data_IF_444913976877
#
_entry.id   IF_444913976877
#
_cell.length_a   1.000
_cell.length_b   1.000
_cell.length_c   1.000
_cell.angle_alpha   90.00
_cell.angle_beta   90.00
_cell.angle_gamma   90.00
#
_symmetry.space_group_name_H-M   'P 1'
#
loop_
_entity.id
_entity.type
_entity.pdbx_description
1 polymer ?
#
# COMPACT_ATOMS: atom_id res chain seq x y z
N UNK A 1 -16.62 6.15 -0.76
CA UNK A 1 -16.18 6.47 0.65
C UNK A 1 -17.09 6.99 1.49
N UNK A 2 -16.95 7.57 2.64
CA UNK A 2 -17.91 8.48 3.54
C UNK A 2 -19.01 9.36 2.92
N UNK A 3 -18.98 10.29 2.26
CA UNK A 3 -19.92 10.71 1.42
C UNK A 3 -20.98 10.38 0.36
N UNK A 4 -20.98 8.99 0.27
CA UNK A 4 -22.00 8.45 -1.00
C UNK A 4 -23.17 8.58 -0.46
N UNK A 5 -23.67 8.64 0.40
CA UNK A 5 -25.33 9.09 0.59
C UNK A 5 -25.67 10.74 0.05
N UNK A 6 -24.93 11.26 -0.33
CA UNK A 6 -24.84 12.79 -0.95
C UNK A 6 -25.06 12.61 -2.40
N UNK A 7 -25.06 11.30 -3.36
CA UNK A 7 -24.85 11.54 -4.25
C UNK A 7 -26.64 11.19 -4.96
N UNK A 8 -26.90 12.35 -5.88
CA UNK A 8 -28.42 12.53 -6.36
C UNK A 8 -28.76 11.85 -7.87
N UNK A 9 -27.57 11.02 -8.30
CA UNK A 9 -27.36 10.42 -9.45
C UNK A 9 -27.55 11.51 -10.97
N UNK A 10 -27.44 12.44 -10.65
CA UNK A 10 -27.71 13.58 -12.22
C UNK A 10 -26.79 14.00 -13.07
N UNK A 11 -25.45 14.35 -11.58
CA UNK A 11 -24.33 15.19 -11.80
C UNK A 11 -23.31 14.72 -10.89
N UNK A 12 -22.04 14.76 -11.38
CA UNK A 12 -20.62 14.09 -10.65
C UNK A 12 -20.37 15.11 -9.36
N UNK A 13 -20.29 14.58 -8.38
CA UNK A 13 -20.01 14.89 -6.89
C UNK A 13 -18.76 14.57 -6.75
N UNK A 14 -18.20 15.88 -6.09
CA UNK A 14 -17.02 15.57 -5.28
C UNK A 14 -17.49 16.54 -3.85
N UNK A 15 -16.56 15.74 -2.93
CA UNK A 15 -17.07 16.37 -1.83
C UNK A 15 -16.07 15.16 -0.29
N UNK A 16 -16.39 16.25 0.94
CA UNK A 16 -15.75 15.85 2.37
C UNK A 16 -16.73 15.84 3.37
N UNK A 17 -16.72 14.67 4.03
CA UNK A 17 -17.20 14.52 5.24
C UNK A 17 -16.05 15.04 6.46
N UNK A 18 -16.48 16.40 6.99
CA UNK A 18 -15.90 16.65 8.58
C UNK A 18 -16.41 16.24 10.26
N UNK A 19 -15.97 16.01 10.59
CA UNK A 19 -16.33 15.21 11.82
C UNK A 19 -16.05 15.52 13.28
N UNK A 20 -16.14 16.25 13.93
CA UNK A 20 -15.22 17.08 15.50
C UNK A 20 -15.10 15.58 16.41
N UNK A 21 -14.02 15.74 17.19
CA UNK A 21 -14.00 15.10 18.22
C UNK A 21 -14.91 15.11 19.24
N UNK A 22 -15.55 13.60 20.12
CA UNK A 22 -16.37 14.22 20.38
C UNK A 22 -18.04 13.74 19.84
N UNK A 23 -18.11 14.05 18.11
CA UNK A 23 -19.31 14.27 17.78
C UNK A 23 -19.91 16.05 17.96
N UNK A 24 -19.32 17.05 18.40
CA UNK A 24 -19.60 17.91 18.75
C UNK A 24 -20.60 19.10 17.53
N UNK A 25 -19.67 18.61 16.22
CA UNK A 25 -19.75 19.33 14.84
C UNK A 25 -19.93 18.31 13.84
N UNK A 26 -20.66 18.29 12.52
CA UNK A 26 -21.01 17.80 11.63
C UNK A 26 -20.55 18.88 10.48
N UNK A 27 -19.80 18.47 9.52
CA UNK A 27 -19.59 18.98 8.33
C UNK A 27 -19.70 18.11 7.04
N UNK A 28 -20.14 19.17 6.06
CA UNK A 28 -19.95 18.23 4.76
C UNK A 28 -19.79 19.70 3.77
N UNK A 29 -18.59 19.63 2.96
CA UNK A 29 -18.11 20.52 2.12
C UNK A 29 -18.20 19.97 0.90
N UNK A 30 -18.80 20.12 -0.19
CA UNK A 30 -18.83 19.32 -1.70
C UNK A 30 -19.10 20.44 -3.06
N UNK A 31 -18.83 20.29 -4.19
CA UNK A 31 -19.04 20.60 -5.25
C UNK A 31 -19.60 19.97 -6.38
N UNK A 32 -19.94 20.28 -7.44
CA UNK A 32 -20.23 20.34 -8.44
C UNK A 32 -19.43 21.28 -9.85
N UNK A 33 -19.66 21.21 -10.53
CA UNK A 33 -19.56 22.30 -11.76
C UNK A 33 -20.04 23.45 -11.72
N UNK A 34 -21.24 23.06 -11.08
CA UNK A 34 -22.23 24.52 -11.38
C UNK A 34 -21.80 24.93 -10.14
N UNK A 35 -22.32 24.26 -8.78
CA UNK A 35 -21.84 25.06 -7.28
C UNK A 35 -21.03 24.52 -6.59
N UNK A 36 -20.54 25.18 -5.44
CA UNK A 36 -19.66 24.85 -4.24
C UNK A 36 -20.54 25.54 -3.02
N UNK A 37 -20.66 24.10 -2.57
CA UNK A 37 -21.34 24.63 -0.78
C UNK A 37 -20.83 23.69 0.23
N UNK A 38 -20.64 24.40 1.43
CA UNK A 38 -20.77 23.22 2.74
C UNK A 38 -22.08 24.11 3.26
N UNK A 39 -22.19 22.93 4.56
CA UNK A 39 -22.87 22.66 5.93
C UNK A 39 -22.51 22.56 6.91
N UNK A 40 -23.17 22.87 8.21
CA UNK A 40 -22.78 21.96 9.15
C UNK A 40 -23.78 22.21 10.04
N UNK A 41 -23.53 21.69 10.80
CA UNK A 41 -24.50 20.99 12.38
C UNK A 41 -23.85 20.99 13.13
N UNK A 42 -24.16 21.71 13.90
CA UNK A 42 -24.28 21.57 15.61
C UNK A 42 -25.04 22.70 16.59
N UNK A 43 -24.70 22.35 17.90
CA UNK A 43 -25.41 23.61 18.77
C UNK A 43 -24.43 24.00 19.04
N UNK A 44 -25.22 25.69 19.31
CA UNK A 44 -24.52 26.89 19.69
C UNK A 44 -23.78 26.78 20.88
N UNK A 45 -23.86 25.76 22.16
CA UNK A 45 -23.47 25.50 23.23
C UNK A 45 -22.46 24.42 23.07
N UNK A 46 -22.29 23.75 22.16
CA UNK A 46 -21.18 22.52 21.90
C UNK A 46 -21.47 21.23 22.40
N UNK A 47 -23.26 21.03 22.54
CA UNK A 47 -23.38 20.30 22.90
C UNK A 47 -23.73 19.20 21.84
N UNK A 48 -23.00 17.59 22.12
CA UNK A 48 -22.67 16.72 21.63
C UNK A 48 -24.21 16.20 20.99
N UNK A 49 -24.14 15.91 19.36
CA UNK A 49 -24.91 15.37 18.56
C UNK A 49 -25.13 14.37 18.99
N UNK A 50 -26.22 13.64 19.06
CA UNK A 50 -27.15 12.41 19.55
C UNK A 50 -26.54 11.45 17.83
N UNK A 51 -27.17 10.13 18.34
CA UNK A 51 -26.86 9.13 18.00
C UNK A 51 -27.49 9.10 15.55
N UNK A 52 -27.20 9.16 14.86
CA UNK A 52 -27.35 9.48 13.51
C UNK A 52 -27.39 10.90 13.14
N UNK A 53 -27.59 12.11 14.20
CA UNK A 53 -27.44 13.45 13.53
C UNK A 53 -25.82 13.61 12.74
N UNK A 54 -24.83 12.81 13.13
CA UNK A 54 -23.60 13.35 12.01
C UNK A 54 -23.93 13.06 11.19
N UNK A 55 -25.10 12.41 10.62
CA UNK A 55 -25.23 12.57 8.66
C UNK A 55 -25.62 13.64 8.32
N UNK A 56 -26.28 14.40 9.54
CA UNK A 56 -27.27 15.78 9.15
C UNK A 56 -26.41 16.90 8.02
N UNK A 57 -25.31 16.87 8.12
CA UNK A 57 -24.76 18.09 7.37
C UNK A 57 -24.91 17.40 5.64
N UNK A 58 -24.56 16.08 5.67
CA UNK A 58 -24.82 15.52 4.43
C UNK A 58 -26.73 15.72 3.46
N UNK A 59 -27.09 15.23 4.66
CA UNK A 59 -29.22 15.28 4.27
C UNK A 59 -29.41 17.09 3.77
N UNK A 60 -28.57 17.96 4.27
CA UNK A 60 -28.96 19.46 4.34
C UNK A 60 -28.60 19.43 3.04
N UNK A 61 -26.90 19.30 2.60
CA UNK A 61 -26.39 19.38 1.73
C UNK A 61 -26.97 18.45 0.51
N UNK A 62 -27.29 17.39 0.24
CA UNK A 62 -27.96 16.59 -0.56
C UNK A 62 -29.15 17.40 -0.98
N UNK A 63 -30.11 17.75 -0.12
CA UNK A 63 -31.73 18.25 0.00
C UNK A 63 -31.21 19.31 -0.73
N UNK A 64 -30.78 20.27 -0.53
CA UNK A 64 -30.10 21.72 -0.93
C UNK A 64 -30.00 21.45 -2.60
N UNK A 65 -28.65 20.80 -2.73
CA UNK A 65 -28.07 20.31 -4.33
C UNK A 65 -28.61 20.08 -4.66
N UNK A 66 -29.49 19.13 -4.36
CA UNK A 66 -30.63 17.89 -5.02
C UNK A 66 -31.56 19.11 -6.22
N UNK A 67 -32.66 19.68 -4.82
CA UNK A 67 -33.45 20.95 -5.73
C UNK A 67 -32.64 21.82 -7.11
N UNK A 68 -31.33 22.83 -6.30
CA UNK A 68 -31.09 23.50 -7.10
C UNK A 68 -30.06 22.61 -8.66
N UNK A 69 -30.14 21.80 -8.32
CA UNK A 69 -29.59 20.96 -10.30
C UNK A 69 -30.94 20.46 -10.90
N UNK A 70 -32.30 20.53 -10.23
CA UNK A 70 -33.28 20.33 -10.83
C UNK A 70 -33.47 20.21 -12.35
N UNK A 71 -33.15 22.04 -13.03
CA UNK A 71 -33.38 22.13 -14.28
C UNK A 71 -32.07 22.72 -14.93
N UNK A 72 -30.87 21.86 -13.99
CA UNK A 72 -29.37 21.70 -14.78
C UNK A 72 -28.84 20.67 -15.33
N UNK A 73 -28.77 20.95 -16.49
CA UNK A 73 -28.10 19.77 -17.65
C UNK A 73 -26.98 18.82 -16.69
N UNK A 74 -26.75 17.74 -16.68
CA UNK A 74 -26.16 16.60 -16.34
C UNK A 74 -24.54 17.02 -16.77
N UNK A 75 -23.64 16.96 -15.82
CA UNK A 75 -22.28 17.63 -16.15
C UNK A 75 -21.58 16.59 -15.34
N UNK A 76 -20.17 16.35 -15.79
CA UNK A 76 -18.97 15.61 -15.58
C UNK A 76 -17.49 16.29 -15.22
N UNK A 77 -17.10 16.15 -14.42
CA UNK A 77 -15.86 16.78 -14.52
C UNK A 77 -14.67 16.45 -15.84
N UNK A 78 -14.21 17.26 -16.35
CA UNK A 78 -13.41 16.98 -17.40
C UNK A 78 -11.98 16.70 -16.78
N UNK A 79 -11.21 15.88 -17.46
CA UNK A 79 -10.12 15.93 -17.18
C UNK A 79 -9.31 16.89 -17.76
N UNK A 80 -8.24 17.18 -17.12
CA UNK A 80 -7.06 18.80 -17.82
C UNK A 80 -6.12 18.35 -18.51
N UNK A 81 -5.12 18.58 -19.28
CA UNK A 81 -4.10 18.37 -19.63
C UNK A 81 -3.46 17.58 -18.69
N UNK A 82 -2.25 16.90 -19.30
CA UNK A 82 -1.17 16.64 -18.04
C UNK A 82 -1.52 15.95 -17.09
N UNK A 83 -2.79 15.61 -17.51
CA UNK A 83 -2.98 14.21 -16.41
C UNK A 83 -2.91 12.81 -16.77
N UNK A 84 -2.17 11.99 -16.66
CA UNK A 84 -1.71 10.69 -16.85
C UNK A 84 -2.33 9.56 -15.87
N UNK A 85 -2.98 8.02 -16.35
CA UNK A 85 -3.26 6.98 -15.65
C UNK A 85 -1.82 6.28 -15.77
N UNK A 86 -1.74 5.19 -14.63
CA UNK A 86 -0.82 4.89 -14.26
C UNK A 86 -0.44 3.79 -13.46
N UNK A 87 0.13 2.26 -13.68
CA UNK A 87 -0.53 1.54 -13.07
C UNK A 87 0.77 1.13 -12.17
N UNK A 88 0.79 1.53 -10.70
CA UNK A 88 1.58 1.61 -9.07
C UNK A 88 1.46 0.12 -8.66
N UNK A 89 2.51 -0.47 -7.65
CA UNK A 89 2.12 -0.96 -7.10
C UNK A 89 1.28 -0.59 -5.77
N UNK A 90 -0.02 -0.65 -5.18
CA UNK A 90 -0.92 -0.94 -4.12
C UNK A 90 -0.15 -0.56 -2.87
N UNK A 91 1.07 -1.07 -2.56
CA UNK A 91 1.81 -1.10 -1.27
C UNK A 91 2.80 -0.12 -0.95
N UNK A 92 3.13 0.04 -2.27
CA UNK A 92 4.28 0.89 -2.11
C UNK A 92 4.11 2.12 -2.93
N UNK A 93 3.03 2.47 -3.82
CA UNK A 93 2.90 3.32 -4.57
C UNK A 93 4.04 3.68 -5.62
N UNK A 94 4.62 2.51 -5.46
CA UNK A 94 5.99 2.80 -6.85
C UNK A 94 5.77 2.09 -8.28
N UNK A 95 6.62 2.00 -8.64
CA UNK A 95 6.40 1.13 -10.23
C UNK A 95 6.21 -0.21 -9.88
N UNK A 96 5.30 -1.25 -10.13
CA UNK A 96 5.68 -2.56 -9.84
C UNK A 96 6.34 -3.39 -10.08
N UNK A 97 7.33 -3.97 -9.84
CA UNK A 97 7.98 -5.32 -10.23
C UNK A 97 7.09 -6.40 -10.88
N UNK A 98 7.43 -7.06 -11.83
CA UNK A 98 6.70 -8.27 -12.70
C UNK A 98 7.02 -9.33 -11.92
N UNK A 99 5.86 -9.88 -11.29
CA UNK A 99 6.45 -11.24 -11.20
C UNK A 99 6.37 -11.24 -9.09
N UNK A 100 6.52 -9.91 -8.82
CA UNK A 100 6.43 -9.88 -7.20
C UNK A 100 5.48 -9.07 -7.14
N UNK A 101 5.29 -8.05 -7.90
CA UNK A 101 3.91 -7.21 -7.53
C UNK A 101 2.48 -7.45 -8.34
N UNK A 102 2.32 -8.66 -8.77
CA UNK A 102 1.06 -8.88 -9.88
C UNK A 102 0.18 -8.65 -8.82
N UNK A 103 -0.11 -9.55 -7.75
CA UNK A 103 -1.23 -9.38 -6.74
C UNK A 103 -1.68 -7.96 -6.44
N UNK A 104 -0.60 -6.99 -6.27
CA UNK A 104 -0.72 -5.51 -5.82
C UNK A 104 -0.93 -4.45 -6.68
N UNK A 105 -1.13 -4.64 -8.38
CA UNK A 105 -1.16 -3.80 -9.21
C UNK A 105 -2.63 -3.03 -8.81
N UNK A 106 -2.16 -1.40 -8.98
CA UNK A 106 -3.42 -0.66 -8.69
C UNK A 106 -3.23 0.74 -9.84
N UNK A 107 -4.28 1.09 -10.60
CA UNK A 107 -4.39 2.31 -11.81
C UNK A 107 -4.86 3.31 -10.49
N UNK A 108 -3.88 4.33 -10.95
CA UNK A 108 -3.89 5.13 -10.27
C UNK A 108 -3.74 6.91 -11.43
N UNK A 109 -4.24 8.16 -10.57
CA UNK A 109 -4.42 9.21 -11.48
C UNK A 109 -2.87 9.98 -10.99
N UNK A 110 -1.79 10.69 -12.06
CA UNK A 110 -1.09 11.52 -11.37
C UNK A 110 -0.69 12.45 -12.58
N UNK A 111 -0.09 13.72 -12.10
CA UNK A 111 0.25 14.65 -12.83
C UNK A 111 1.65 14.26 -13.43
N UNK A 112 1.74 14.49 -15.03
CA UNK A 112 2.56 14.13 -16.09
C UNK A 112 4.00 14.08 -15.55
N UNK A 113 4.53 14.75 -14.75
CA UNK A 113 5.57 15.29 -14.11
C UNK A 113 5.94 15.06 -12.68
N UNK A 114 5.28 14.30 -11.82
CA UNK A 114 5.09 13.39 -10.51
C UNK A 114 4.65 11.91 -10.86
N UNK A 115 4.65 11.48 -11.54
CA UNK A 115 4.70 9.98 -12.05
C UNK A 115 5.76 9.28 -11.24
N UNK A 116 5.76 8.70 -10.37
CA UNK A 116 6.72 7.58 -9.81
C UNK A 116 8.06 6.78 -10.94
N UNK A 117 8.60 6.87 -10.63
CA UNK A 117 9.66 6.75 -11.58
C UNK A 117 10.66 5.48 -10.97
N UNK A 118 10.82 5.20 -9.00
CA UNK A 118 11.23 4.15 -8.69
C UNK A 118 10.68 2.83 -8.76
N UNK A 119 11.75 1.95 -8.97
CA UNK A 119 10.50 0.38 -8.92
C UNK A 119 10.22 -0.11 -7.35
N UNK A 120 9.45 -0.65 -6.90
CA UNK A 120 8.53 -0.91 -5.89
C UNK A 120 9.80 -1.40 -4.99
N UNK A 121 9.89 -1.15 -3.96
CA UNK A 121 10.96 -1.27 -2.49
C UNK A 121 10.04 -1.77 -1.39
N UNK A 122 8.73 -2.59 -1.30
CA UNK A 122 8.11 -3.40 -0.83
C UNK A 122 8.26 -4.57 -0.42
N UNK A 123 8.13 -4.93 -2.20
CA UNK A 123 8.09 -6.33 -2.86
C UNK A 123 9.17 -6.64 -2.85
N UNK A 124 9.69 -7.55 -1.94
CA UNK A 124 11.37 -8.20 -2.11
C UNK A 124 11.58 -9.97 -2.42
N UNK A 125 12.09 -9.67 -3.20
CA UNK A 125 12.93 -11.21 -3.97
C UNK A 125 14.35 -11.65 -2.87
N UNK A 126 14.67 -12.67 -2.37
CA UNK A 126 16.14 -12.56 -1.77
C UNK A 126 15.81 -13.13 -0.45
N UNK A 127 16.93 -13.39 0.60
CA UNK A 127 17.19 -14.08 1.66
C UNK A 127 16.76 -12.75 2.81
N UNK A 128 15.53 -12.83 3.49
CA UNK A 128 15.71 -12.26 4.82
C UNK A 128 15.68 -13.07 6.28
N UNK A 129 16.58 -11.94 7.22
CA UNK A 129 16.31 -12.72 8.53
C UNK A 129 16.05 -13.39 8.91
N UNK A 130 15.06 -14.48 9.43
CA UNK A 130 14.37 -14.68 10.11
C UNK A 130 14.21 -14.25 11.32
N UNK A 131 15.15 -14.07 12.28
CA UNK A 131 14.95 -13.55 13.44
C UNK A 131 14.57 -12.10 12.97
N UNK A 132 15.33 -11.04 12.92
CA UNK A 132 15.06 -9.67 12.58
C UNK A 132 13.89 -9.25 11.87
N UNK A 133 13.43 -10.00 10.65
CA UNK A 133 12.97 -9.69 9.37
C UNK A 133 13.23 -8.76 8.44
N UNK A 134 14.54 -8.04 8.67
CA UNK A 134 15.08 -7.68 7.72
C UNK A 134 15.80 -7.98 6.55
N UNK A 135 16.26 -7.33 5.56
CA UNK A 135 17.14 -8.67 4.58
C UNK A 135 18.40 -9.17 5.05
N UNK A 136 18.45 -9.87 4.78
CA UNK A 136 20.00 -10.66 5.53
C UNK A 136 21.06 -10.47 4.34
N UNK A 137 22.37 -10.50 5.30
CA UNK A 137 23.27 -9.88 4.85
C UNK A 137 24.32 -11.37 4.51
N UNK A 138 25.51 -11.33 4.18
CA UNK A 138 26.27 -12.75 4.12
C UNK A 138 26.51 -13.48 5.63
N UNK A 139 26.43 -12.58 6.40
CA UNK A 139 27.20 -12.85 7.59
C UNK A 139 25.74 -13.41 8.79
N UNK A 140 24.42 -13.69 8.13
CA UNK A 140 23.39 -13.72 8.69
C UNK A 140 23.10 -15.18 8.80
N UNK A 141 23.09 -15.94 9.74
CA UNK A 141 22.97 -17.76 10.26
C UNK A 141 21.34 -17.66 9.82
N UNK A 142 20.62 -17.26 10.23
CA UNK A 142 18.88 -16.92 9.85
C UNK A 142 18.44 -16.58 8.46
N UNK A 143 18.96 -16.65 7.54
CA UNK A 143 18.65 -16.76 6.34
C UNK A 143 17.61 -17.57 5.37
N UNK A 144 16.07 -16.79 5.34
CA UNK A 144 15.40 -17.65 4.87
C UNK A 144 14.95 -16.98 3.15
N UNK A 145 15.19 -17.92 2.68
CA UNK A 145 14.69 -17.52 0.89
C UNK A 145 13.68 -17.01 0.58
N UNK A 146 12.97 -16.31 0.02
CA UNK A 146 11.95 -16.23 -0.94
C UNK A 146 11.32 -14.90 -1.40
N UNK A 147 10.10 -14.39 -1.22
CA UNK A 147 9.70 -14.04 -1.96
C UNK A 147 9.16 -13.10 -0.87
N UNK A 148 8.86 -11.70 -0.20
CA UNK A 148 8.66 -11.11 1.16
C UNK A 148 7.78 -9.74 0.91
N UNK A 149 6.92 -9.61 1.56
CA UNK A 149 6.75 -7.63 1.52
C UNK A 149 6.88 -7.15 3.06
N UNK A 150 7.74 -6.46 2.70
CA UNK A 150 8.92 -5.45 3.18
C UNK A 150 7.85 -4.28 4.01
N UNK A 151 8.11 -3.62 5.15
CA UNK A 151 7.37 -2.60 5.21
C UNK A 151 8.38 -1.37 4.52
N UNK A 152 7.71 -0.40 3.97
CA UNK A 152 8.22 0.42 2.85
C UNK A 152 9.38 1.21 3.89
N UNK A 153 10.27 2.17 3.19
CA UNK A 153 11.52 2.75 3.78
C UNK A 153 10.91 3.86 3.87
N UNK A 154 10.82 4.84 4.99
CA UNK A 154 10.27 6.06 5.43
C UNK A 154 10.84 7.23 5.57
N UNK A 155 10.41 8.27 4.76
CA UNK A 155 11.82 9.57 4.95
C UNK A 155 12.06 9.99 6.11
N UNK A 156 13.54 10.46 6.11
CA UNK A 156 13.65 10.92 8.07
C UNK A 156 12.59 12.03 8.32
N UNK A 157 12.17 12.67 7.03
CA UNK A 157 11.24 13.98 7.72
C UNK A 157 9.34 13.32 8.34
N UNK A 158 9.41 11.87 7.48
CA UNK A 158 8.05 11.73 8.35
C UNK A 158 8.32 10.70 9.31
N UNK A 159 9.34 10.45 9.69
CA UNK A 159 9.53 9.20 10.87
C UNK A 159 9.39 10.39 12.54
N UNK A 160 9.38 11.43 12.09
CA UNK A 160 8.83 11.96 13.57
C UNK A 160 7.87 12.36 13.66
N UNK A 161 6.71 12.10 12.71
CA UNK A 161 5.06 12.48 12.79
C UNK A 161 4.75 11.08 12.70
N UNK A 162 5.32 9.84 12.68
CA UNK A 162 4.59 8.76 12.63
C UNK A 162 3.99 7.86 14.05
N UNK A 163 3.23 7.71 14.24
CA UNK A 163 3.26 6.65 15.29
C UNK A 163 3.34 5.13 15.15
N UNK A 164 3.98 4.72 13.92
CA UNK A 164 4.64 3.66 13.46
C UNK A 164 5.70 3.80 12.84
N UNK A 165 6.68 3.40 13.55
CA UNK A 165 8.25 3.90 12.61
C UNK A 165 8.52 2.40 11.82
N UNK A 166 8.53 2.17 10.51
CA UNK A 166 8.92 1.37 9.20
C UNK A 166 10.44 0.65 10.18
N UNK A 167 9.86 -0.75 10.40
CA UNK A 167 11.09 -1.22 11.08
C UNK A 167 12.58 -1.57 9.76
N UNK A 168 11.81 -1.21 8.54
CA UNK A 168 12.64 -1.70 7.45
C UNK A 168 13.90 -0.43 7.09
N UNK A 169 13.22 0.99 7.81
CA UNK A 169 14.33 2.14 7.72
C UNK A 169 15.97 1.99 8.89
N UNK A 170 16.48 2.23 7.60
CA UNK A 170 17.94 3.16 8.33
C UNK A 170 18.37 4.49 7.51
N UNK A 171 18.76 5.02 8.88
CA UNK A 171 19.62 6.41 8.13
C UNK A 171 21.13 6.72 8.51
N UNK A 172 21.87 6.80 7.14
CA UNK A 172 22.69 7.28 6.70
C UNK A 172 22.76 8.89 6.39
N UNK A 173 24.18 9.11 7.18
CA UNK A 173 24.81 10.49 6.82
C UNK A 173 25.64 10.49 5.70
N UNK A 174 25.49 11.27 4.42
CA UNK A 174 26.67 11.50 3.61
C UNK A 174 27.62 12.19 3.93
N UNK A 175 28.69 12.66 2.96
CA UNK A 175 30.02 13.29 3.76
C UNK A 175 29.53 14.97 3.61
N UNK A 176 28.12 15.11 2.68
CA UNK A 176 27.77 16.45 2.66
C UNK A 176 26.70 16.87 3.84
N UNK A 177 26.45 16.03 5.17
CA UNK A 177 25.60 15.86 6.30
C UNK A 177 23.86 15.82 5.69
N UNK A 178 24.43 15.41 4.65
CA UNK A 178 22.71 14.94 4.16
C UNK A 178 22.46 13.75 4.94
N UNK A 179 21.40 13.24 5.43
CA UNK A 179 20.49 12.26 5.94
C UNK A 179 19.60 11.73 4.34
N UNK A 180 20.51 10.44 4.27
CA UNK A 180 19.35 9.12 3.16
C UNK A 180 18.95 8.23 4.26
N UNK A 181 17.76 7.37 4.02
CA UNK A 181 16.79 6.90 4.33
C UNK A 181 17.90 5.50 3.28
N UNK A 182 18.15 4.32 3.73
CA UNK A 182 18.52 3.19 3.72
C UNK A 182 17.53 1.99 3.57
N UNK A 183 17.84 0.96 3.47
CA UNK A 183 16.95 -0.46 3.73
C UNK A 183 17.74 -0.41 4.80
N UNK A 184 17.02 -1.05 6.02
CA UNK A 184 17.81 -1.62 6.94
C UNK A 184 18.18 -3.48 6.65
N UNK A 185 19.38 -2.99 6.97
CA UNK A 185 19.78 -4.60 6.87
C UNK A 185 19.87 -5.58 7.97
N UNK A 186 19.79 -6.66 8.14
CA UNK A 186 20.65 -7.47 9.33
C UNK A 186 21.30 -7.18 10.01
N UNK A 187 21.63 -7.21 11.49
CA UNK A 187 22.40 -6.86 13.04
C UNK A 187 23.19 -7.81 13.14
N UNK A 188 22.62 -8.58 12.08
CA UNK A 188 24.49 -10.21 12.16
C UNK A 188 25.54 -9.53 10.94
N UNK A 189 26.52 -8.90 11.63
CA UNK A 189 27.64 -8.42 10.86
C UNK A 189 29.26 -8.99 11.66
N UNK A 190 30.08 -8.70 10.83
CA UNK A 190 31.28 -8.65 11.38
C UNK A 190 31.70 -8.34 13.11
N UNK A 191 30.86 -6.93 13.18
CA UNK A 191 31.03 -6.69 14.83
C UNK A 191 30.10 -7.43 15.37
N UNK A 192 29.10 -7.77 15.19
CA UNK A 192 28.17 -9.23 15.93
C UNK A 192 28.97 -9.74 16.38
N UNK A 193 29.63 -10.64 15.10
CA UNK A 193 30.38 -11.91 15.10
C UNK A 193 31.83 -11.96 16.48
N UNK A 194 31.89 -10.67 16.32
CA UNK A 194 33.24 -10.19 16.91
C UNK A 194 32.83 -9.67 18.65
N UNK A 195 31.95 -10.24 18.54
CA UNK A 195 31.52 -10.17 20.24
C UNK A 195 31.40 -11.07 21.55
N UNK A 196 32.03 -10.97 22.38
CA UNK A 196 31.98 -11.80 23.77
C UNK A 196 30.85 -12.17 23.74
N UNK A 197 30.67 -13.41 23.68
CA UNK A 197 29.28 -14.59 23.88
C UNK A 197 28.39 -14.21 22.54
N UNK A 198 28.79 -13.83 21.59
CA UNK A 198 27.88 -14.59 20.25
C UNK A 198 27.33 -15.76 20.30
N UNK A 199 27.95 -16.22 20.65
CA UNK A 199 27.06 -17.90 20.54
C UNK A 199 25.79 -17.94 21.77
N UNK A 200 26.14 -17.69 22.69
CA UNK A 200 24.62 -17.41 23.69
C UNK A 200 24.03 -16.72 23.40
N UNK A 201 24.09 -15.31 22.44
CA UNK A 201 23.25 -14.36 21.83
C UNK A 201 22.89 -15.49 20.80
N UNK A 202 23.64 -15.93 19.82
CA UNK A 202 22.67 -16.58 18.70
C UNK A 202 22.01 -17.91 19.04
N UNK A 203 22.04 -18.62 20.35
CA UNK A 203 21.30 -19.93 20.90
C UNK A 203 19.66 -19.25 21.05
N UNK A 204 20.00 -17.81 22.03
CA UNK A 204 18.65 -16.94 22.35
C UNK A 204 17.82 -16.71 21.08
N UNK A 205 18.80 -16.08 19.85
CA UNK A 205 17.79 -15.55 19.05
C UNK A 205 16.76 -16.53 18.27
N UNK A 206 18.19 -17.56 17.80
CA UNK A 206 17.14 -19.15 17.25
C UNK A 206 15.89 -19.33 18.24
N UNK A 207 16.13 -19.35 19.07
CA UNK A 207 14.87 -19.79 20.40
C UNK A 207 13.96 -18.86 20.14
N UNK A 208 13.81 -17.52 20.10
CA UNK A 208 12.70 -16.61 19.90
C UNK A 208 12.10 -16.76 18.36
N UNK A 209 13.15 -17.24 17.05
CA UNK A 209 12.02 -17.68 16.02
C UNK A 209 11.48 -18.87 16.53
N UNK A 210 11.71 -20.26 17.26
CA UNK A 210 11.47 -21.44 17.37
C UNK A 210 9.99 -21.01 17.80
N UNK A 211 9.95 -20.06 18.69
CA UNK A 211 8.90 -19.52 19.04
C UNK A 211 7.56 -18.90 18.87
N UNK A 212 8.14 -17.92 18.03
CA UNK A 212 7.41 -17.17 17.28
C UNK A 212 6.76 -18.11 16.14
N UNK A 213 6.96 -18.77 15.58
CA UNK A 213 7.07 -20.24 14.77
C UNK A 213 5.75 -21.16 15.35
N UNK A 214 5.29 -20.70 16.53
CA UNK A 214 4.16 -21.28 17.69
C UNK A 214 5.42 -22.86 17.78
N UNK A 215 6.56 -22.82 18.67
CA UNK A 215 7.04 -24.34 19.06
C UNK A 215 6.57 -23.75 20.34
N UNK A 216 6.15 -24.67 21.30
CA UNK A 216 6.09 -24.49 22.63
C UNK A 216 7.34 -24.43 23.78
N UNK A 217 7.18 -23.47 24.48
CA UNK A 217 8.63 -23.80 25.26
C UNK A 217 9.19 -24.68 26.21
N UNK A 218 7.99 -25.27 26.53
CA UNK A 218 8.08 -26.42 27.70
C UNK A 218 8.23 -28.11 27.08
N UNK A 219 8.16 -27.97 25.75
CA UNK A 219 8.73 -28.79 25.24
C UNK A 219 10.38 -29.76 24.79
N UNK A 220 10.51 -30.88 25.28
CA UNK A 220 12.20 -31.17 25.00
C UNK A 220 12.68 -31.04 23.37
N UNK A 221 11.68 -31.08 22.41
CA UNK A 221 11.66 -30.52 21.75
C UNK A 221 12.44 -29.78 21.01
N UNK A 222 11.86 -28.69 22.06
CA UNK A 222 12.30 -26.95 21.65
C UNK A 222 13.72 -26.99 21.91
N UNK A 223 13.93 -27.44 23.17
CA UNK A 223 14.89 -27.50 23.94
C UNK A 223 16.15 -28.19 22.79
N UNK A 224 16.09 -29.68 22.52
CA UNK A 224 17.01 -30.30 21.73
C UNK A 224 16.87 -29.61 20.50
N UNK A 225 15.58 -29.06 19.68
CA UNK A 225 15.84 -28.40 18.46
C UNK A 225 16.96 -26.85 18.38
N UNK A 226 16.88 -26.23 19.54
CA UNK A 226 17.78 -24.67 20.01
C UNK A 226 19.20 -25.53 20.21
N UNK A 227 19.42 -26.74 20.92
CA UNK A 227 20.75 -27.02 21.10
C UNK A 227 21.27 -28.10 19.52
N UNK A 228 20.48 -28.42 18.93
CA UNK A 228 20.96 -29.40 17.78
C UNK A 228 20.79 -27.86 16.74
N UNK A 229 20.13 -26.95 16.88
CA UNK A 229 20.43 -25.25 16.09
C UNK A 229 21.76 -24.38 16.78
N UNK A 230 22.36 -24.68 17.74
CA UNK A 230 23.21 -24.34 18.07
C UNK A 230 24.25 -25.01 18.34
N UNK A 231 24.63 -26.61 17.82
CA UNK A 231 25.33 -26.97 17.45
C UNK A 231 25.78 -27.19 16.25
N UNK A 232 24.96 -26.82 15.07
CA UNK A 232 24.68 -26.24 13.94
C UNK A 232 25.19 -25.29 13.44
N UNK A 233 25.56 -24.07 14.00
CA UNK A 233 25.82 -22.72 14.29
C UNK A 233 27.36 -22.72 14.62
N UNK A 234 27.54 -23.74 15.77
CA UNK A 234 28.97 -24.01 16.14
C UNK A 234 29.93 -24.00 14.80
N UNK A 235 28.98 -25.30 14.20
CA UNK A 235 29.70 -26.40 12.89
C UNK A 235 29.97 -25.19 12.20
N UNK A 236 28.82 -24.26 11.59
CA UNK A 236 28.86 -22.86 10.67
C UNK A 236 29.78 -21.83 11.25
N UNK A 237 30.10 -21.58 12.42
CA UNK A 237 31.53 -20.71 12.95
C UNK A 237 32.53 -21.34 12.48
N UNK A 238 32.90 -22.87 12.85
CA UNK A 238 33.85 -23.41 12.84
C UNK A 238 34.22 -23.39 11.41
N UNK A 239 33.06 -23.43 10.27
CA UNK A 239 33.42 -24.46 9.16
C UNK A 239 33.79 -22.37 7.97
N UNK A 240 32.99 -21.12 8.56
CA UNK A 240 33.50 -19.74 8.04
C UNK A 240 34.54 -19.49 8.74
N UNK A 241 34.99 -19.49 9.93
CA UNK A 241 36.52 -18.90 10.03
C UNK A 241 37.66 -19.57 10.06
N UNK A 242 37.20 -21.25 9.58
CA UNK A 242 38.56 -21.68 9.24
C UNK A 242 38.99 -21.55 7.90
N UNK A 243 37.91 -21.01 7.30
CA UNK A 243 38.45 -20.53 5.83
C UNK A 243 39.27 -19.36 5.93
N UNK A 244 39.07 -18.28 7.22
CA UNK A 244 39.33 -16.80 7.24
C UNK A 244 41.34 -17.08 7.98
N UNK A 245 41.18 -18.33 8.63
CA UNK A 245 42.38 -18.46 9.64
C UNK A 245 43.74 -18.45 8.79
N UNK A 246 43.69 -18.20 7.17
CA UNK A 246 44.88 -17.94 6.41
C UNK A 246 45.37 -16.45 6.39
N UNK A 247 44.98 -15.78 6.56
CA UNK A 247 45.41 -13.56 6.72
C UNK A 247 45.46 -13.73 7.87
N UNK A 248 46.90 -13.94 8.24
CA UNK A 248 47.61 -12.80 9.46
C UNK A 248 47.60 -11.94 9.15
N UNK A 249 47.29 -10.53 9.62
CA UNK A 249 47.02 -9.24 9.65
C UNK A 249 48.09 -8.94 8.92
N UNK A 250 48.59 -8.48 7.60
CA UNK A 250 49.26 -7.15 7.65
C UNK A 250 48.64 -5.94 8.02
N UNK A 251 49.67 -5.13 8.35
CA UNK A 251 49.41 -3.59 8.74
C UNK A 251 48.93 -3.12 7.84
N UNK A 252 47.92 -2.04 8.43
CA UNK A 252 47.58 -0.65 7.90
C UNK A 252 47.85 -0.63 6.31
N UNK A 253 46.94 -0.58 5.69
CA UNK A 253 46.33 -0.23 4.25
C UNK A 253 45.61 0.43 3.56
N UNK A 254 45.57 2.07 3.19
CA UNK A 254 44.16 2.64 3.23
C UNK A 254 43.83 2.25 2.00
N UNK A 255 42.65 1.47 2.00
CA UNK A 255 41.62 1.41 0.79
C UNK A 255 40.21 0.23 1.08
N UNK A 256 39.30 0.65 1.64
CA UNK A 256 38.09 0.30 1.56
C UNK A 256 37.99 -0.75 0.21
N UNK A 257 37.86 -1.91 -0.08
CA UNK A 257 36.86 -2.79 -1.22
C UNK A 257 35.70 -1.93 -1.08
N UNK A 258 35.71 -0.85 -1.36
CA UNK A 258 34.35 0.16 -1.79
C UNK A 258 33.12 -0.93 -1.44
N UNK A 259 32.22 -0.25 -0.85
CA UNK A 259 30.45 -0.50 -0.81
C UNK A 259 30.06 -0.55 -2.72
N UNK A 260 30.07 -2.14 -2.79
CA UNK A 260 29.79 -2.66 -3.65
C UNK A 260 28.27 -2.48 -3.52
N UNK A 261 27.70 -1.36 -4.51
CA UNK A 261 26.33 -1.50 -4.48
C UNK A 261 26.00 -3.14 -5.22
N UNK A 262 25.15 -3.58 -4.05
CA UNK A 262 24.55 -5.00 -4.22
C UNK A 262 23.33 -4.65 -5.09
N UNK A 263 24.10 -4.46 -6.21
CA UNK A 263 22.86 -3.95 -7.88
C UNK A 263 21.48 -4.53 -7.52
N UNK A 264 20.41 -3.87 -7.14
CA UNK A 264 19.26 -3.62 -6.44
C UNK A 264 18.75 -5.23 -7.35
N UNK A 265 17.98 -5.89 -6.91
CA UNK A 265 17.89 -7.54 -8.02
C UNK A 265 16.70 -6.82 -8.38
N UNK A 266 16.00 -5.73 -8.57
CA UNK A 266 15.52 -4.98 -9.34
C UNK A 266 16.22 -4.17 -10.55
N UNK A 267 17.33 -4.32 -10.68
CA UNK A 267 17.95 -3.98 -11.78
C UNK A 267 17.35 -4.54 -13.31
N UNK A 268 16.83 -4.81 -13.78
CA UNK A 268 15.97 -6.04 -14.97
C UNK A 268 14.50 -5.80 -15.16
N UNK A 269 13.97 -4.80 -14.65
CA UNK A 269 12.65 -4.92 -14.55
C UNK A 269 12.39 -4.00 -15.72
N UNK A 270 11.51 -5.25 -16.14
CA UNK A 270 10.67 -4.14 -17.75
C UNK A 270 9.49 -3.41 -17.10
N UNK A 271 9.32 -1.99 -17.26
CA UNK A 271 7.82 -1.56 -17.01
C UNK A 271 6.75 -1.71 -17.30
N UNK A 272 5.45 -2.14 -16.56
CA UNK A 272 4.60 -2.78 -17.46
C UNK A 272 4.13 -1.25 -18.40
N UNK A 273 4.48 -0.19 -17.94
CA UNK A 273 4.15 1.03 -18.24
C UNK A 273 4.84 0.93 -19.45
N UNK A 274 5.81 0.43 -20.19
CA UNK A 274 6.34 0.88 -21.57
C UNK A 274 5.58 0.73 -22.80
N UNK A 275 4.05 0.21 -22.79
CA UNK A 275 3.38 -0.21 -23.89
C UNK A 275 2.32 1.04 -23.61
N UNK A 276 2.87 2.06 -24.92
CA UNK A 276 1.71 3.33 -25.66
C UNK A 276 2.39 4.74 -25.51
N UNK A 277 2.92 4.94 -25.86
CA UNK A 277 3.19 6.49 -26.50
C UNK A 277 3.39 6.71 -27.88
N UNK A 278 2.51 5.65 -28.42
CA UNK A 278 2.48 6.23 -29.95
C UNK A 278 1.61 6.30 -30.26
N UNK A 279 -0.13 6.45 -30.37
CA UNK A 279 -1.24 6.57 -30.39
C UNK A 279 -1.90 7.84 -31.08
N UNK A 280 -1.42 8.42 -32.26
CA UNK A 280 -2.11 9.40 -33.16
C UNK A 280 -3.60 8.78 -33.57
N UNK A 281 -4.43 9.64 -33.12
CA UNK A 281 -5.80 9.73 -33.44
C UNK A 281 -6.08 8.90 -34.41
N UNK A 282 -6.98 7.52 -34.68
CA UNK A 282 -7.70 7.38 -35.75
C UNK A 282 -9.80 7.90 -35.57
N UNK A 283 -9.59 8.04 -36.41
CA UNK A 283 -11.26 8.63 -36.27
C UNK A 283 -11.90 7.36 -36.53
N UNK A 284 -12.96 7.39 -36.04
CA UNK A 284 -14.35 6.56 -36.98
C UNK A 284 -14.51 5.18 -36.58
N UNK A 285 -16.16 5.32 -36.34
CA UNK A 285 -17.08 4.59 -36.31
C UNK A 285 -17.61 3.07 -35.09
N UNK A 286 -18.47 3.68 -34.22
CA UNK A 286 -19.63 2.75 -34.26
C UNK A 286 -19.46 0.78 -34.00
N UNK A 287 -19.80 0.53 -32.73
CA UNK A 287 -20.27 -0.69 -32.69
C UNK A 287 -20.78 -0.76 -31.38
N UNK A 288 -21.95 -0.88 -31.00
CA UNK A 288 -22.67 -1.02 -29.47
C UNK A 288 -22.48 -2.36 -28.69
N UNK A 289 -21.98 -2.74 -28.13
CA UNK A 289 -21.72 -3.76 -26.66
C UNK A 289 -22.69 -3.70 -25.90
N UNK A 290 -23.39 -4.34 -25.37
CA UNK A 290 -24.30 -4.42 -24.18
C UNK A 290 -24.07 -4.11 -22.80
N UNK A 291 -24.39 -3.16 -21.91
CA UNK A 291 -24.31 -3.58 -20.57
C UNK A 291 -25.54 -4.52 -20.09
N UNK A 292 -24.18 -5.61 -19.06
CA UNK A 292 -25.33 -6.95 -18.63
C UNK A 292 -25.97 -6.32 -17.78
N UNK A 293 -26.33 -5.00 -17.24
CA UNK A 293 -27.02 -4.97 -15.75
C UNK A 293 -28.29 -3.76 -16.32
N UNK A 294 -29.06 -3.86 -17.36
CA UNK A 294 -30.41 -3.69 -17.15
C UNK A 294 -31.30 -4.62 -16.90
N UNK A 295 -31.98 -4.32 -15.47
CA UNK A 295 -33.36 -4.76 -14.76
C UNK A 295 -34.81 -3.99 -15.66
N UNK A 296 -35.32 -4.76 -16.49
CA UNK A 296 -36.49 -4.01 -17.08
C UNK A 296 -37.57 -4.12 -16.03
N UNK A 297 -38.55 -2.86 -16.15
CA UNK A 297 -39.44 -2.75 -15.35
C UNK A 297 -40.67 -2.87 -16.45
N UNK A 298 -41.90 -3.95 -16.05
CA UNK A 298 -43.15 -3.93 -17.26
C UNK A 298 -43.65 -3.00 -17.46
N UNK A 299 -43.83 -2.05 -18.66
CA UNK A 299 -44.49 -1.34 -19.51
C UNK A 299 -46.06 -2.45 -20.07
N UNK A 300 -47.15 -1.64 -19.49
CA UNK A 300 -48.49 -1.74 -20.06
C UNK A 300 -48.30 -1.13 -21.70
N UNK A 301 -48.88 -1.75 -22.17
CA UNK A 301 -49.56 -1.66 -23.81
C UNK A 301 -50.95 -2.09 -23.73
N UNK A 302 -51.88 -0.73 -23.87
CA UNK A 302 -53.14 -0.91 -24.49
C UNK A 302 -53.33 -0.55 -25.85
N UNK A 303 -53.97 -1.42 -26.59
CA UNK A 303 -55.02 -1.24 -27.41
C UNK A 303 -55.32 -2.45 -28.46
N UNK A 304 -56.18 -2.28 -29.96
CA UNK A 304 -57.47 -2.63 -29.16
C UNK A 304 -58.19 -3.69 -30.37
N UNK A 305 -59.10 -4.31 -30.34
CA UNK A 305 -60.15 -4.30 -31.25
C UNK A 305 -60.41 -5.76 -31.78
N UNK A 306 -60.85 -7.05 -31.54
CA UNK A 306 -62.47 -7.60 -32.38
C UNK A 306 -62.05 -8.97 -31.83
N UNK A 307 -63.90 -9.10 -31.88
CA UNK A 307 -64.38 -10.21 -31.01
C UNK A 307 -65.43 -10.80 -30.50
N UNK A 308 -66.28 -10.76 -31.25
CA UNK A 308 -67.33 -10.97 -30.30
C UNK A 308 -67.79 -12.51 -29.90
N UNK A 309 -68.89 -12.57 -29.26
CA UNK A 309 -70.13 -13.42 -28.03
C UNK A 309 -70.87 -13.44 -26.89
N UNK A 310 -71.53 -12.66 -27.15
CA UNK A 310 -72.72 -13.63 -26.47
C UNK A 310 -72.81 -13.63 -24.49
N UNK A 311 -73.91 -12.68 -24.17
CA UNK A 311 -74.68 -12.48 -22.73
C UNK A 311 -74.97 -14.11 -23.19
N UNK A 312 -75.46 -14.95 -21.89
CA UNK A 312 -76.33 -14.67 -20.45
C UNK A 312 -75.94 -14.91 -19.32
N UNK A 313 -76.07 -14.87 -18.01
CA UNK A 313 -77.16 -14.18 -17.54
C UNK A 313 -77.31 -14.47 -15.90
N UNK A 314 -78.13 -13.70 -15.06
CA UNK A 314 -77.79 -13.94 -13.39
C UNK A 314 -77.05 -13.62 -12.51
#
# INVERSE_FOLDING_TARGET
GTGKSVNFGKTQIAGKTGTTSKNNDVWFAGYSNYYTATTWVGYDDNTKLGKGQTSLAKVLWKGIMSKIHEDLPSSNFEKPDGIVEMTVCSKSGKLPIAGLCDATLKKEIFAKDTVPTDPCDVHYSGSICAYSGAVANDYCPFHVQGVFTLDPVEAPSLAQGSGRKSANSEYETDAEGRQRVVRKRCEHDLAFWSQPNVESKLAQEFLQVLLRNGYPQNDATVALAAQNAQAALQAYYNGTLASFSMISAPAAATSEPGAGDVADPNAQVTNPNTADTTATPAAAAGAAAADPNAQTAPTQGADPAAGAAQVPGQ
#
